data_IF_116029709325
#
_entry.id   IF_116029709325
#
_cell.length_a   1.000
_cell.length_b   1.000
_cell.length_c   1.000
_cell.angle_alpha   90.00
_cell.angle_beta   90.00
_cell.angle_gamma   90.00
#
_symmetry.space_group_name_H-M   'P 1'
#
loop_
_entity.id
_entity.type
_entity.pdbx_description
1 polymer ?
#
# COMPACT_ATOMS: atom_id res chain seq x y z
N UNK A 1 -49.60 39.45 12.38
CA UNK A 1 -48.22 39.79 12.38
C UNK A 1 -47.35 38.81 11.87
N UNK A 2 -46.95 39.16 10.88
CA UNK A 2 -46.13 38.40 10.32
C UNK A 2 -44.46 38.85 10.56
N UNK A 3 -43.92 37.68 11.65
CA UNK A 3 -42.01 37.86 11.35
C UNK A 3 -41.60 36.77 12.14
N UNK A 4 -41.28 35.81 11.70
CA UNK A 4 -40.50 34.97 12.66
C UNK A 4 -40.59 33.56 12.08
N UNK A 5 -41.28 33.27 11.07
CA UNK A 5 -41.37 32.00 10.38
C UNK A 5 -40.69 32.24 8.71
N UNK A 6 -39.27 33.00 8.68
CA UNK A 6 -38.88 33.39 7.18
C UNK A 6 -37.61 33.61 7.96
N UNK A 7 -36.89 33.22 8.39
CA UNK A 7 -35.04 32.60 8.16
C UNK A 7 -35.40 31.54 8.50
N UNK A 8 -35.72 30.50 8.08
CA UNK A 8 -35.51 29.73 6.93
C UNK A 8 -34.35 29.75 6.64
N UNK A 9 -33.03 28.68 6.66
CA UNK A 9 -32.19 28.28 6.28
C UNK A 9 -30.56 29.30 6.05
N UNK A 10 -29.86 28.60 6.56
CA UNK A 10 -28.52 29.37 7.13
C UNK A 10 -28.00 29.79 7.96
N UNK A 11 -27.73 29.85 8.78
CA UNK A 11 -26.25 29.56 10.25
C UNK A 11 -25.87 29.33 8.79
N UNK A 12 -24.89 30.04 8.43
CA UNK A 12 -23.09 30.20 7.57
C UNK A 12 -22.68 28.74 8.02
N UNK A 13 -23.28 27.94 7.38
CA UNK A 13 -21.86 26.73 7.61
C UNK A 13 -20.57 27.11 7.03
N UNK A 14 -19.96 27.58 7.74
CA UNK A 14 -17.86 28.05 7.23
C UNK A 14 -17.49 27.24 7.03
N UNK A 15 -17.79 26.56 6.42
CA UNK A 15 -16.65 24.76 5.94
C UNK A 15 -16.10 25.83 4.69
N UNK A 16 -14.36 25.72 5.61
CA UNK A 16 -13.24 26.01 4.80
C UNK A 16 -12.84 24.59 4.20
N UNK A 17 -13.86 24.60 3.14
CA UNK A 17 -12.91 23.85 2.05
C UNK A 17 -11.44 24.18 1.83
N UNK A 18 -10.23 22.91 2.43
CA UNK A 18 -9.37 23.18 2.12
C UNK A 18 -9.41 22.56 0.64
N UNK A 19 -9.17 23.93 -0.43
CA UNK A 19 -8.93 23.55 -1.92
C UNK A 19 -7.62 23.00 -2.05
N UNK A 20 -7.63 21.69 -1.66
CA UNK A 20 -6.21 21.03 -1.82
C UNK A 20 -6.00 20.99 -3.63
N UNK A 21 -5.11 21.67 -3.92
CA UNK A 21 -4.36 21.81 -5.25
C UNK A 21 -4.52 20.69 -5.57
N UNK A 22 -5.12 20.17 -6.65
CA UNK A 22 -5.25 18.58 -7.30
C UNK A 22 -3.84 18.46 -7.54
N UNK A 23 -2.89 17.68 -6.14
CA UNK A 23 -1.66 17.41 -6.25
C UNK A 23 -1.86 16.31 -6.97
N UNK A 24 -1.44 16.37 -8.36
CA UNK A 24 -1.38 15.17 -9.71
C UNK A 24 0.07 14.97 -8.85
N UNK A 25 -0.60 13.51 -8.21
CA UNK A 25 1.20 12.95 -8.08
C UNK A 25 1.45 12.75 -9.21
N UNK A 26 2.97 12.60 -9.33
CA UNK A 26 3.48 11.58 -9.98
C UNK A 26 3.27 10.73 -10.11
N UNK A 27 2.87 9.81 -11.20
CA UNK A 27 2.50 8.76 -12.23
C UNK A 27 3.79 7.55 -12.14
N UNK A 28 3.29 6.61 -12.01
CA UNK A 28 4.86 5.58 -12.32
C UNK A 28 5.23 5.54 -13.43
N UNK A 29 4.68 6.39 -14.72
CA UNK A 29 5.65 6.46 -16.02
C UNK A 29 6.02 8.37 -16.07
N UNK A 30 6.33 8.89 -14.91
CA UNK A 30 6.96 10.10 -14.90
C UNK A 30 6.42 11.44 -14.92
N UNK A 31 5.13 11.00 -15.47
CA UNK A 31 4.30 12.20 -15.77
C UNK A 31 3.31 12.48 -14.73
N UNK A 32 3.05 13.80 -14.48
CA UNK A 32 2.37 14.19 -13.35
C UNK A 32 1.02 14.35 -13.58
N UNK A 33 -0.03 13.51 -12.68
CA UNK A 33 -1.32 13.41 -12.92
C UNK A 33 -2.02 12.34 -14.22
N UNK A 34 -0.91 11.63 -14.82
CA UNK A 34 -0.96 10.61 -15.64
C UNK A 34 -1.98 9.11 -14.76
N UNK A 35 -1.86 9.30 -13.04
CA UNK A 35 -2.77 8.08 -12.65
C UNK A 35 -2.40 6.74 -12.31
N UNK A 36 -1.57 6.62 -13.25
CA UNK A 36 -0.77 5.15 -13.20
C UNK A 36 -0.10 4.84 -11.89
N UNK A 37 -0.59 3.91 -11.96
CA UNK A 37 0.17 2.98 -10.59
C UNK A 37 1.08 1.82 -10.81
N UNK A 38 2.01 1.27 -10.27
CA UNK A 38 2.54 0.59 -10.30
C UNK A 38 1.68 -0.49 -9.77
N UNK A 39 2.19 -1.90 -10.81
CA UNK A 39 0.90 -3.20 -10.31
C UNK A 39 1.88 -3.91 -9.15
N UNK A 40 1.26 -5.16 -8.96
CA UNK A 40 1.72 -6.07 -7.81
C UNK A 40 2.98 -6.52 -8.52
N UNK A 41 3.15 -6.77 -9.93
CA UNK A 41 4.30 -7.29 -10.29
C UNK A 41 5.93 -6.13 -10.67
N UNK A 42 5.26 -5.19 -10.43
CA UNK A 42 6.16 -4.05 -10.45
C UNK A 42 6.17 -3.37 -11.86
N UNK A 43 5.08 -3.31 -12.78
CA UNK A 43 4.88 -2.72 -14.01
C UNK A 43 4.10 -1.32 -13.75
N UNK A 44 4.81 -0.70 -14.13
CA UNK A 44 3.86 0.67 -14.11
C UNK A 44 2.83 0.76 -14.93
N UNK A 45 1.33 0.91 -14.55
CA UNK A 45 0.03 0.58 -15.36
C UNK A 45 -0.38 -0.94 -15.76
N UNK A 46 0.30 -2.38 -15.28
CA UNK A 46 -0.22 -3.11 -15.41
C UNK A 46 -0.92 -3.98 -15.19
N UNK A 47 -1.71 -5.19 -15.49
CA UNK A 47 -3.08 -6.12 -14.90
C UNK A 47 -2.72 -6.96 -14.26
N UNK A 48 -1.81 -7.32 -13.35
CA UNK A 48 -1.32 -8.24 -11.95
C UNK A 48 -1.05 -9.93 -12.56
N UNK A 49 -0.91 -9.90 -14.22
CA UNK A 49 -0.64 -10.92 -14.59
C UNK A 49 0.67 -11.34 -15.59
N UNK A 50 1.79 -10.57 -14.54
CA UNK A 50 3.01 -10.64 -15.45
C UNK A 50 3.91 -11.60 -14.24
N UNK A 51 3.18 -11.56 -13.53
CA UNK A 51 3.71 -12.50 -12.04
C UNK A 51 2.68 -13.16 -11.44
N UNK A 52 3.53 -14.61 -10.39
CA UNK A 52 2.78 -15.00 -9.92
C UNK A 52 3.00 -14.93 -8.24
N UNK A 53 1.82 -15.10 -7.18
CA UNK A 53 2.33 -15.21 -5.91
C UNK A 53 3.09 -15.76 -5.61
N UNK A 54 4.45 -16.14 -4.70
CA UNK A 54 4.95 -17.44 -3.86
C UNK A 54 4.96 -17.11 -2.36
N UNK A 55 4.17 -18.17 -1.76
CA UNK A 55 3.85 -18.01 -0.25
C UNK A 55 4.04 -19.40 0.27
N UNK A 56 4.96 -19.11 1.48
CA UNK A 56 5.35 -20.67 2.34
C UNK A 56 5.43 -19.65 3.58
N UNK A 57 5.58 -21.57 4.50
CA UNK A 57 6.04 -20.90 6.19
C UNK A 57 7.08 -22.21 6.33
N UNK A 58 8.43 -21.73 6.60
CA UNK A 58 9.88 -22.70 7.17
C UNK A 58 9.46 -22.70 8.57
N UNK A 59 9.06 -24.47 9.01
CA UNK A 59 8.85 -25.30 10.06
C UNK A 59 9.77 -25.89 10.29
N UNK A 60 10.84 -26.14 10.13
CA UNK A 60 11.65 -27.00 10.14
C UNK A 60 12.72 -26.30 11.73
N UNK A 61 13.04 -27.44 12.58
CA UNK A 61 13.81 -27.37 13.95
C UNK A 61 15.35 -27.45 13.07
N UNK A 62 15.88 -26.10 13.31
CA UNK A 62 17.07 -25.53 12.97
C UNK A 62 18.18 -26.70 14.52
N UNK A 63 18.62 -27.74 14.23
CA UNK A 63 19.64 -28.68 15.35
C UNK A 63 20.73 -28.15 15.44
N UNK A 64 21.22 -27.34 14.31
CA UNK A 64 22.68 -27.42 14.43
C UNK A 64 22.72 -25.47 14.53
N UNK A 65 23.69 -24.81 15.70
CA UNK A 65 24.18 -23.81 15.63
C UNK A 65 24.29 -22.88 14.78
N UNK A 66 23.99 -21.53 13.91
CA UNK A 66 24.48 -21.04 13.52
C UNK A 66 23.51 -20.11 12.53
N UNK A 67 23.82 -19.28 11.02
CA UNK A 67 22.99 -18.87 10.14
C UNK A 67 22.52 -20.36 9.07
N UNK A 68 21.16 -20.42 8.33
CA UNK A 68 20.64 -21.74 7.93
C UNK A 68 20.05 -20.73 6.95
N UNK A 69 20.40 -21.15 5.48
CA UNK A 69 19.79 -20.98 4.56
C UNK A 69 18.05 -21.06 4.28
N UNK A 70 17.32 -20.54 4.62
CA UNK A 70 15.63 -21.42 4.67
C UNK A 70 15.08 -20.82 3.08
N UNK A 71 15.47 -19.99 2.65
CA UNK A 71 14.45 -19.69 1.10
C UNK A 71 15.73 -19.15 0.53
N UNK A 72 15.57 -19.08 -0.70
CA UNK A 72 16.03 -17.64 -1.84
C UNK A 72 15.24 -17.07 -2.84
N UNK A 73 15.49 -15.47 -2.61
CA UNK A 73 14.48 -14.91 -3.29
C UNK A 73 15.68 -14.80 -4.86
N UNK A 74 14.04 -14.72 -5.66
CA UNK A 74 14.22 -15.67 -6.92
C UNK A 74 14.20 -13.82 -7.43
N UNK A 75 15.29 -13.76 -8.58
CA UNK A 75 15.75 -12.14 -9.30
C UNK A 75 14.30 -11.78 -10.27
N UNK A 76 13.83 -10.32 -9.96
CA UNK A 76 12.75 -9.83 -9.76
C UNK A 76 11.73 -9.86 -9.26
N UNK A 77 12.09 -10.33 -7.87
CA UNK A 77 11.02 -10.92 -7.24
C UNK A 77 10.62 -9.57 -6.41
N UNK A 78 9.16 -8.73 -6.57
CA UNK A 78 8.84 -7.70 -6.26
C UNK A 78 7.80 -7.83 -4.51
N UNK A 79 7.43 -6.78 -3.96
CA UNK A 79 6.39 -7.01 -2.63
C UNK A 79 7.26 -8.02 -1.39
N UNK A 80 8.54 -8.22 -1.83
CA UNK A 80 8.90 -9.30 -0.44
C UNK A 80 8.79 -9.03 1.05
N UNK A 81 7.93 -10.43 1.65
CA UNK A 81 7.60 -9.91 3.24
C UNK A 81 8.16 -11.22 3.70
N UNK A 82 8.96 -11.00 4.66
CA UNK A 82 9.84 -12.10 5.51
C UNK A 82 9.52 -12.13 6.68
N UNK A 83 7.95 -12.70 7.54
CA UNK A 83 7.94 -12.57 9.23
C UNK A 83 8.14 -13.77 9.90
N UNK A 84 8.40 -13.29 10.93
CA UNK A 84 8.54 -14.38 12.29
C UNK A 84 6.86 -14.54 12.55
N UNK A 85 6.86 -15.64 12.72
CA UNK A 85 5.13 -15.96 12.88
C UNK A 85 5.45 -15.70 14.57
N UNK A 86 6.00 -16.28 15.08
CA UNK A 86 6.18 -16.99 16.30
C UNK A 86 7.63 -16.52 16.87
N UNK A 87 7.37 -15.60 18.17
CA UNK A 87 8.61 -15.01 18.35
C UNK A 87 9.63 -16.19 19.05
N UNK A 88 10.81 -16.27 18.51
CA UNK A 88 11.78 -17.03 18.94
C UNK A 88 13.19 -16.38 19.24
N UNK A 89 14.00 -17.16 19.66
CA UNK A 89 15.52 -16.31 20.18
C UNK A 89 16.04 -16.61 18.62
N UNK A 90 16.01 -16.18 17.53
CA UNK A 90 16.51 -16.25 16.02
C UNK A 90 16.01 -15.28 15.56
N UNK A 91 16.73 -14.69 14.52
CA UNK A 91 16.97 -13.63 14.33
C UNK A 91 16.94 -13.77 12.56
N UNK A 92 16.15 -13.20 11.54
CA UNK A 92 15.81 -13.04 10.08
C UNK A 92 16.78 -12.30 9.48
#
# INVERSE_FOLDING_TARGET
MLSGLALLLLVCVHMRVQGKPRSQGLGCDEYLGSGKVMDRCGVCGGENTTCRLVSGVYKHSLTKIGYHKIVEIPEGATKINVTEMVKSRNYL
#
